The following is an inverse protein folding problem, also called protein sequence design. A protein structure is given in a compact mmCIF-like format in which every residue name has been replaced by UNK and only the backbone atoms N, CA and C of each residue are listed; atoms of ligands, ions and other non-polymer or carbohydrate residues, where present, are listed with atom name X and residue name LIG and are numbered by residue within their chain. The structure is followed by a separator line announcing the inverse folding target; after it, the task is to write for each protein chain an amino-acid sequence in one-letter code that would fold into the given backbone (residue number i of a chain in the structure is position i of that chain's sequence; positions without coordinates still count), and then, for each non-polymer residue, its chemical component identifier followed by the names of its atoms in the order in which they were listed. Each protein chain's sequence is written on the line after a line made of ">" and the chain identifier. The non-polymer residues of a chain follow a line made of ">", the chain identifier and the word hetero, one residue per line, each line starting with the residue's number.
data_IF_728006552338
#
_entry.id   IF_728006552338
#
_cell.length_a   1.000
_cell.length_b   1.000
_cell.length_c   1.000
_cell.angle_alpha   90.00
_cell.angle_beta   90.00
_cell.angle_gamma   90.00
#
_symmetry.space_group_name_H-M   'P 1'
#
loop_
_entity.id
_entity.type
_entity.pdbx_description
1 polymer ?
#
# COMPACT_ATOMS: atom_id res chain seq x y z
N UNK A 1 -18.51 15.66 21.75
CA UNK A 1 -18.31 16.74 20.97
C UNK A 1 -18.97 16.16 19.95
N UNK A 2 -19.96 17.16 18.90
CA UNK A 2 -20.78 16.63 17.57
C UNK A 2 -19.54 16.92 15.87
N UNK A 3 -19.64 15.76 15.34
CA UNK A 3 -19.36 15.12 14.38
C UNK A 3 -20.13 15.91 12.97
N UNK A 4 -19.48 16.66 12.54
CA UNK A 4 -20.08 17.49 11.26
C UNK A 4 -20.57 17.13 10.55
N UNK A 5 -21.68 17.27 10.01
CA UNK A 5 -22.67 16.36 8.94
C UNK A 5 -21.67 17.05 7.55
N UNK A 6 -21.02 16.27 6.69
CA UNK A 6 -21.04 16.52 5.11
C UNK A 6 -22.33 16.87 4.53
N UNK A 7 -22.20 18.25 3.96
CA UNK A 7 -22.94 18.76 2.89
C UNK A 7 -23.15 17.24 1.53
N UNK A 8 -24.06 17.28 0.88
CA UNK A 8 -24.10 17.02 -0.38
C UNK A 8 -23.28 16.28 -1.33
N UNK A 9 -22.49 17.78 -1.41
CA UNK A 9 -21.46 17.30 -2.18
C UNK A 9 -20.05 17.35 -1.66
N UNK A 10 -20.06 17.50 -0.83
CA UNK A 10 -18.93 16.77 0.08
C UNK A 10 -18.72 15.01 0.13
N UNK A 11 -20.13 14.64 0.27
CA UNK A 11 -20.26 13.38 0.53
C UNK A 11 -20.20 12.59 -1.23
N UNK A 12 -20.70 13.63 -2.73
CA UNK A 12 -20.15 13.32 -3.69
C UNK A 12 -19.10 12.91 -3.91
N UNK A 13 -17.93 14.59 -3.98
CA UNK A 13 -16.83 14.49 -3.76
C UNK A 13 -15.86 13.45 -3.69
N UNK A 14 -16.18 12.88 -2.20
CA UNK A 14 -15.82 11.72 -1.53
C UNK A 14 -15.71 10.16 -2.38
N UNK A 15 -16.91 10.05 -2.45
CA UNK A 15 -16.98 8.84 -3.56
C UNK A 15 -16.53 8.76 -4.78
N UNK A 16 -16.22 9.88 -5.28
CA UNK A 16 -15.64 10.13 -6.63
C UNK A 16 -14.13 9.34 -6.30
N UNK A 17 -13.65 10.47 -5.25
CA UNK A 17 -11.86 10.57 -4.76
C UNK A 17 -12.22 8.84 -4.29
N UNK A 18 -12.51 8.14 -3.65
CA UNK A 18 -13.07 6.60 -2.87
C UNK A 18 -12.96 5.84 -4.27
N UNK A 19 -13.79 6.13 -5.70
CA UNK A 19 -13.92 5.05 -6.93
C UNK A 19 -12.26 5.17 -7.07
N UNK A 20 -12.14 6.43 -7.78
CA UNK A 20 -10.43 6.94 -7.71
C UNK A 20 -9.28 5.98 -7.30
N UNK A 21 -9.42 5.80 -6.43
CA UNK A 21 -8.61 5.40 -5.27
C UNK A 21 -8.32 3.35 -5.49
N UNK A 22 -9.72 2.97 -5.64
CA UNK A 22 -10.04 1.62 -6.07
C UNK A 22 -9.68 1.94 -7.53
N UNK A 23 -9.16 2.27 -8.13
CA UNK A 23 -9.38 1.92 -9.60
C UNK A 23 -7.57 2.45 -9.43
N UNK A 24 -6.92 3.02 -8.61
CA UNK A 24 -5.59 2.89 -8.92
C UNK A 24 -5.16 1.71 -8.64
N UNK A 25 -5.84 1.53 -7.30
CA UNK A 25 -5.33 0.38 -6.40
C UNK A 25 -5.79 -1.06 -7.25
N UNK A 26 -6.38 -1.45 -7.97
CA UNK A 26 -6.82 -2.37 -8.78
C UNK A 26 -5.81 -2.45 -10.08
N UNK A 27 -5.67 -1.27 -10.91
CA UNK A 27 -4.62 -1.19 -11.91
C UNK A 27 -3.12 -1.39 -11.30
N UNK A 28 -2.43 -1.10 -10.08
CA UNK A 28 -1.24 -0.91 -9.29
C UNK A 28 -1.47 -2.89 -9.12
N UNK A 29 -2.18 -3.21 -8.38
CA UNK A 29 -2.28 -5.09 -8.46
C UNK A 29 -1.88 -5.52 -9.43
N UNK A 30 -2.55 -5.31 -10.85
CA UNK A 30 -2.74 -5.86 -11.73
C UNK A 30 -0.92 -5.73 -12.64
N UNK A 31 -0.53 -4.59 -12.79
CA UNK A 31 0.93 -4.21 -12.95
C UNK A 31 1.98 -4.50 -12.26
N UNK A 32 1.65 -5.15 -10.97
CA UNK A 32 2.86 -5.48 -9.60
C UNK A 32 2.86 -6.91 -10.28
N UNK A 33 1.43 -7.58 -10.49
CA UNK A 33 1.49 -9.32 -10.18
C UNK A 33 2.15 -9.40 -12.02
N UNK A 34 2.08 -8.56 -12.91
CA UNK A 34 2.28 -8.89 -14.37
C UNK A 34 4.31 -8.61 -14.44
N UNK A 35 4.56 -8.35 -13.18
CA UNK A 35 5.78 -7.28 -12.89
C UNK A 35 5.91 -6.10 -14.02
N UNK A 36 5.45 -5.09 -14.63
CA UNK A 36 5.51 -4.50 -15.46
C UNK A 36 6.10 -3.58 -14.16
N UNK A 37 5.52 -3.51 -12.85
CA UNK A 37 5.88 -2.43 -11.76
C UNK A 37 6.85 -2.87 -10.92
N UNK A 38 8.21 -2.99 -10.34
CA UNK A 38 8.73 -3.36 -8.74
C UNK A 38 7.81 -3.02 -7.95
N UNK A 39 7.71 -4.18 -6.67
CA UNK A 39 7.50 -3.64 -5.73
C UNK A 39 8.03 -2.94 -5.19
N UNK A 40 9.55 -2.99 -4.86
CA UNK A 40 10.51 -1.76 -4.27
C UNK A 40 10.41 -0.60 -4.85
N UNK A 41 10.09 -0.50 -6.17
CA UNK A 41 9.81 0.88 -7.37
C UNK A 41 8.15 1.77 -5.96
N UNK A 42 7.14 0.79 -6.01
CA UNK A 42 6.40 1.82 -5.53
C UNK A 42 6.37 1.96 -3.70
N UNK A 43 7.21 1.06 -2.87
CA UNK A 43 8.18 1.19 -1.39
C UNK A 43 8.71 2.19 -1.12
N UNK A 44 9.66 2.86 -2.35
CA UNK A 44 10.58 4.00 -2.21
C UNK A 44 9.66 5.01 -2.77
N UNK A 45 8.93 4.76 -3.76
CA UNK A 45 7.76 6.03 -3.91
C UNK A 45 7.34 6.35 -3.53
N UNK A 46 6.57 5.83 -2.18
CA UNK A 46 5.22 6.37 -1.21
C UNK A 46 5.72 7.11 -0.36
N UNK A 47 7.14 7.49 -0.13
CA UNK A 47 7.37 8.94 0.40
C UNK A 47 6.69 9.78 0.27
N UNK A 48 6.67 9.89 -1.22
CA UNK A 48 6.66 11.27 -1.92
C UNK A 48 5.30 11.52 -3.32
N UNK A 49 4.40 10.19 -3.11
CA UNK A 49 3.29 9.89 -4.01
C UNK A 49 2.16 9.74 -2.52
N UNK A 50 1.51 10.62 -2.37
CA UNK A 50 0.34 10.39 -1.62
C UNK A 50 -0.83 9.22 -1.85
N UNK A 51 -0.45 8.92 -3.26
CA UNK A 51 -1.60 8.02 -3.37
C UNK A 51 -1.10 6.54 -2.86
N UNK A 52 -0.23 6.41 -2.77
CA UNK A 52 0.62 5.18 -2.32
C UNK A 52 0.77 5.49 -0.86
N UNK A 53 0.49 5.99 -0.02
CA UNK A 53 1.26 6.31 1.55
C UNK A 53 0.03 4.96 2.17
N UNK A 54 -1.37 5.66 1.42
CA UNK A 54 -2.66 5.26 2.42
C UNK A 54 -2.85 3.13 1.76
N UNK A 55 -1.44 2.88 0.93
CA UNK A 55 -1.40 1.34 0.64
C UNK A 55 -0.97 0.83 1.88
N UNK A 56 -1.78 -1.04 2.72
CA UNK A 56 -1.35 -1.51 3.42
C UNK A 56 0.02 -2.15 2.62
N UNK A 57 1.06 -2.16 3.59
CA UNK A 57 2.34 -3.28 3.64
C UNK A 57 1.63 -4.70 2.95
N UNK A 58 1.11 -5.05 4.14
CA UNK A 58 0.49 -6.61 3.57
C UNK A 58 -0.33 -6.94 2.26
N UNK A 59 -0.91 -5.85 1.80
CA UNK A 59 -1.37 -5.77 0.73
C UNK A 59 -0.38 -5.64 -0.50
N UNK A 60 0.32 -4.76 -0.53
CA UNK A 60 1.51 -4.51 -1.74
C UNK A 60 2.24 -5.68 -1.70
N UNK A 61 2.38 -6.61 -0.69
CA UNK A 61 3.22 -8.13 -0.38
C UNK A 61 2.40 -9.23 -1.15
N UNK A 62 0.84 -9.13 -0.92
CA UNK A 62 -0.15 -10.40 -1.53
C UNK A 62 0.00 -9.28 -3.02
N UNK A 63 0.30 -8.52 -3.62
CA UNK A 63 0.25 -8.23 -4.78
C UNK A 63 1.23 -8.72 -5.61
N UNK A 64 2.32 -9.14 -5.09
CA UNK A 64 3.61 -9.53 -6.11
C UNK A 64 3.40 -11.14 -6.28
N UNK A 65 3.98 -11.30 -7.41
CA UNK A 65 4.10 -12.24 -7.96
C UNK A 65 4.71 -13.64 -6.82
N UNK A 66 4.06 -14.94 -6.67
CA UNK A 66 5.35 -15.53 -5.53
C UNK A 66 5.07 -15.20 -3.64
N UNK A 67 4.35 -14.06 -3.47
CA UNK A 67 3.95 -13.93 -2.10
C UNK A 67 2.61 -14.33 -1.89
N UNK A 68 2.36 -15.50 -1.50
CA UNK A 68 0.88 -15.55 -0.98
C UNK A 68 0.64 -14.62 0.64
N UNK A 69 -0.55 -15.10 1.17
CA UNK A 69 -0.37 -14.48 2.49
C UNK A 69 0.35 -14.89 3.86
N UNK A 70 0.78 -16.02 3.79
CA UNK A 70 1.78 -16.55 4.79
C UNK A 70 2.89 -16.10 4.42
N UNK A 71 3.12 -16.00 3.15
CA UNK A 71 4.89 -15.30 3.27
C UNK A 71 4.24 -13.58 3.68
N UNK A 72 3.95 -13.13 2.96
CA UNK A 72 3.50 -11.63 3.62
C UNK A 72 3.65 -11.51 5.08
N UNK A 73 2.63 -12.11 6.00
CA UNK A 73 3.19 -12.53 7.37
C UNK A 73 3.94 -12.70 8.12
N UNK A 74 4.90 -13.76 7.36
CA UNK A 74 6.24 -13.91 7.72
C UNK A 74 7.27 -13.04 7.64
N UNK A 75 6.95 -12.35 6.24
CA UNK A 75 8.48 -11.29 6.44
C UNK A 75 7.33 -10.06 6.88
N UNK A 76 6.61 -9.94 7.28
CA UNK A 76 5.93 -8.53 8.30
C UNK A 76 6.32 -8.77 9.57
N UNK A 77 6.44 -10.13 10.14
CA UNK A 77 6.84 -10.77 11.11
C UNK A 77 8.37 -10.25 11.57
N UNK A 78 9.29 -10.99 10.32
CA UNK A 78 10.75 -10.77 10.42
C UNK A 78 11.11 -9.26 10.94
N UNK A 79 10.10 -8.86 10.19
CA UNK A 79 10.57 -7.18 9.65
C UNK A 79 10.37 -6.08 11.22
N UNK A 80 9.27 -6.87 11.90
CA UNK A 80 8.55 -6.52 12.93
C UNK A 80 7.77 -5.09 12.56
N UNK A 81 7.17 -5.04 11.40
CA UNK A 81 6.42 -5.03 10.85
C UNK A 81 4.55 -5.07 11.43
N UNK A 82 4.16 -3.81 11.66
CA UNK A 82 2.71 -4.09 12.31
C UNK A 82 1.66 -4.53 11.01
N UNK A 83 1.08 -5.49 11.16
CA UNK A 83 -0.56 -6.00 10.32
C UNK A 83 -1.10 -4.39 10.02
N UNK A 84 -1.28 -3.58 10.47
CA UNK A 84 -1.98 -2.48 10.24
C UNK A 84 -1.21 -1.32 9.29
N UNK A 85 0.04 -1.67 9.86
CA UNK A 85 0.96 -0.74 8.71
C UNK A 85 0.55 -0.19 7.25
N UNK A 86 0.93 0.99 7.24
CA UNK A 86 1.23 1.49 5.49
C UNK A 86 2.02 2.21 4.88
N UNK A 87 2.07 1.92 3.71
CA UNK A 87 3.61 2.47 3.39
C UNK A 87 4.35 3.85 3.64
N UNK A 88 3.34 4.64 3.67
CA UNK A 88 4.20 5.93 4.31
C UNK A 88 4.01 5.67 5.74
N UNK A 89 3.70 5.34 6.31
CA UNK A 89 4.51 5.00 8.01
C UNK A 89 5.56 4.12 7.89
N UNK A 90 6.09 3.78 6.75
CA UNK A 90 7.49 3.04 7.18
C UNK A 90 8.52 4.23 7.58
N UNK A 91 9.61 3.64 8.45
CA UNK A 91 10.46 4.81 8.55
C UNK A 91 11.73 4.24 7.10
N UNK A 92 12.83 4.56 7.06
CA UNK A 92 13.34 4.45 5.69
C UNK A 92 14.46 3.40 6.08
N UNK A 93 14.74 2.67 7.30
CA UNK A 93 15.52 1.41 7.71
C UNK A 93 14.12 0.43 7.14
N UNK A 94 12.86 0.51 7.76
CA UNK A 94 11.99 -0.35 7.18
C UNK A 94 11.93 -0.28 5.95
N UNK A 95 11.76 0.45 5.53
CA UNK A 95 11.83 0.40 3.83
C UNK A 95 12.88 -0.52 3.13
N UNK A 96 14.03 -0.03 3.55
CA UNK A 96 15.14 -1.08 2.67
C UNK A 96 15.44 -2.66 2.86
N UNK A 97 14.84 -2.83 4.32
CA UNK A 97 14.52 -4.45 5.11
C UNK A 97 13.71 -4.84 4.20
N UNK A 98 12.41 -4.25 3.77
CA UNK A 98 11.76 -4.68 2.88
C UNK A 98 11.57 -4.97 1.75
N UNK A 99 12.35 -3.89 0.91
CA UNK A 99 12.92 -4.09 -0.21
C UNK A 99 13.73 -5.15 -0.22
N UNK A 100 14.62 -5.11 0.38
CA UNK A 100 15.69 -6.14 0.39
C UNK A 100 14.47 -7.66 0.67
N UNK A 101 13.80 -7.87 1.67
CA UNK A 101 12.91 -8.97 1.51
C UNK A 101 12.51 -9.63 0.55
N UNK A 102 12.03 -8.84 -0.37
CA UNK A 102 10.85 -8.99 -1.60
C UNK A 102 12.34 -9.24 -3.10
N UNK A 103 13.25 -8.67 -2.96
CA UNK A 103 14.33 -8.76 -3.74
C UNK A 103 14.95 -9.78 -4.19
N UNK A 104 14.99 -10.10 -2.61
CA UNK A 104 15.81 -11.64 -2.37
C UNK A 104 14.87 -12.85 -2.56
#
# INVERSE_FOLDING_TARGET
>A
MTVPVRTEEQRASALLRAMEVRRDRASLRHELKSGRTAGAEIIRSAQLAEQWQGIRVRWLLESLPGIGPARADSVMRRLSIAETRRLGGLTDRQRDDLIGAIEG
#
